data_IF_587620133612
#
_entry.id   IF_587620133612
#
_cell.length_a   1.000
_cell.length_b   1.000
_cell.length_c   1.000
_cell.angle_alpha   90.00
_cell.angle_beta   90.00
_cell.angle_gamma   90.00
#
_symmetry.space_group_name_H-M   'P 1'
#
loop_
_entity.id
_entity.type
_entity.pdbx_description
1 polymer ?
#
# COMPACT_ATOMS: atom_id res chain seq x y z
N UNK A 1 -8.14 27.38 -19.37
CA UNK A 1 -7.56 27.66 -18.47
C UNK A 1 -7.69 26.99 -17.29
N UNK A 2 -9.37 26.76 -17.32
CA UNK A 2 -10.05 26.16 -16.45
C UNK A 2 -10.24 24.68 -15.85
N UNK A 3 -10.12 24.24 -17.13
CA UNK A 3 -10.11 23.03 -17.58
C UNK A 3 -8.82 22.11 -17.14
N UNK A 4 -7.55 22.35 -17.68
CA UNK A 4 -6.40 22.06 -17.34
C UNK A 4 -6.39 22.10 -15.83
N UNK A 5 -6.25 22.99 -15.15
CA UNK A 5 -6.12 23.40 -13.81
C UNK A 5 -7.26 22.03 -12.71
N UNK A 6 -8.87 21.93 -13.12
CA UNK A 6 -9.33 20.77 -13.01
C UNK A 6 -8.46 19.26 -13.00
N UNK A 7 -7.89 19.38 -13.90
CA UNK A 7 -7.20 17.91 -14.49
C UNK A 7 -5.92 17.94 -13.71
N UNK A 8 -4.92 18.87 -13.57
CA UNK A 8 -4.52 18.83 -12.80
C UNK A 8 -4.58 18.11 -11.35
N UNK A 9 -5.30 18.81 -10.61
CA UNK A 9 -5.96 18.83 -9.22
C UNK A 9 -6.37 17.19 -9.49
N UNK A 10 -7.24 16.65 -10.51
CA UNK A 10 -7.81 15.40 -10.47
C UNK A 10 -6.59 14.34 -10.32
N UNK A 11 -5.56 14.73 -11.53
CA UNK A 11 -4.40 13.98 -11.33
C UNK A 11 -3.75 13.79 -10.46
N UNK A 12 -3.50 14.76 -9.24
CA UNK A 12 -3.04 14.67 -7.96
C UNK A 12 -3.80 14.08 -7.06
N UNK A 13 -4.89 14.31 -7.02
CA UNK A 13 -6.21 13.46 -5.76
C UNK A 13 -5.86 11.97 -6.21
N UNK A 14 -6.06 11.65 -7.72
CA UNK A 14 -6.32 10.54 -7.73
C UNK A 14 -4.44 9.27 -7.42
N UNK A 15 -4.19 10.35 -7.92
CA UNK A 15 -2.17 9.41 -7.18
C UNK A 15 -2.18 9.40 -5.66
N UNK A 16 -2.99 10.33 -4.98
CA UNK A 16 -3.25 10.68 -3.49
C UNK A 16 -3.44 9.14 -3.27
N UNK A 17 -4.84 9.33 -3.96
CA UNK A 17 -5.94 7.88 -3.59
C UNK A 17 -4.95 6.61 -3.97
N UNK A 18 -4.37 6.69 -4.32
CA UNK A 18 -3.34 5.75 -4.46
C UNK A 18 -2.34 5.61 -3.53
N UNK A 19 -1.35 6.37 -3.01
CA UNK A 19 -0.32 6.44 -2.26
C UNK A 19 -0.47 6.31 -0.64
N UNK A 20 -1.21 7.49 -0.21
CA UNK A 20 -1.69 7.10 1.30
C UNK A 20 -2.56 5.93 1.72
N UNK A 21 -3.43 5.19 0.83
CA UNK A 21 -4.21 4.32 1.46
C UNK A 21 -2.94 3.08 1.85
N UNK A 22 -2.03 3.04 0.77
CA UNK A 22 -1.13 1.94 0.99
C UNK A 22 0.16 2.37 2.11
N UNK A 23 -0.01 3.70 2.73
CA UNK A 23 0.96 4.55 3.67
C UNK A 23 -0.05 3.73 4.86
N UNK A 24 -1.58 4.60 4.70
CA UNK A 24 -2.39 3.98 6.14
C UNK A 24 -2.46 2.52 6.18
N UNK A 25 -2.61 2.00 5.46
CA UNK A 25 -2.33 0.29 5.88
C UNK A 25 -1.11 0.13 6.38
N UNK A 26 0.28 0.70 6.12
CA UNK A 26 1.61 0.63 6.61
C UNK A 26 1.39 0.34 8.37
N UNK A 27 0.55 2.04 8.61
CA UNK A 27 0.86 2.48 9.82
C UNK A 27 0.28 1.60 10.45
N UNK A 28 -1.46 1.55 10.31
CA UNK A 28 -2.31 0.76 10.94
C UNK A 28 -1.79 -1.21 11.32
N UNK A 29 -0.98 -1.81 10.20
CA UNK A 29 -0.51 -2.81 10.33
C UNK A 29 0.73 -3.00 11.30
N UNK A 30 1.29 -1.77 11.21
CA UNK A 30 2.72 -2.16 11.85
C UNK A 30 2.02 -1.67 13.55
N UNK A 31 1.57 -0.91 13.91
CA UNK A 31 0.90 -1.08 15.50
C UNK A 31 0.57 -3.16 16.25
N UNK A 32 0.26 -3.77 14.95
CA UNK A 32 0.28 -4.78 14.92
C UNK A 32 1.51 -5.65 14.85
N UNK A 33 2.78 -5.48 15.45
CA UNK A 33 3.82 -6.02 14.82
C UNK A 33 4.22 -7.38 15.25
N UNK A 34 3.95 -7.71 17.06
CA UNK A 34 3.87 -8.96 17.53
C UNK A 34 3.26 -9.90 16.94
N UNK A 35 2.27 -9.94 15.62
CA UNK A 35 1.27 -10.90 15.00
C UNK A 35 2.22 -10.67 13.90
N UNK A 36 2.97 -10.30 13.12
CA UNK A 36 3.47 -9.94 12.53
C UNK A 36 4.95 -10.74 12.02
N UNK A 37 5.79 -10.51 13.57
CA UNK A 37 6.72 -11.19 13.52
C UNK A 37 7.04 -12.84 14.30
N UNK A 38 5.88 -12.90 14.94
CA UNK A 38 5.30 -14.72 15.17
C UNK A 38 5.37 -15.40 13.89
N UNK A 39 4.71 -14.87 12.83
CA UNK A 39 3.90 -15.05 11.25
C UNK A 39 5.46 -15.59 10.41
N UNK A 40 6.45 -14.37 10.79
CA UNK A 40 7.36 -14.54 10.03
C UNK A 40 8.95 -16.04 10.06
N UNK A 41 8.31 -16.04 11.03
CA UNK A 41 9.50 -17.39 11.51
C UNK A 41 9.08 -18.40 11.39
N UNK A 42 7.49 -19.04 11.65
CA UNK A 42 7.21 -19.96 11.48
C UNK A 42 6.37 -20.42 9.59
N UNK A 43 6.17 -19.09 8.53
CA UNK A 43 6.11 -19.04 7.70
C UNK A 43 7.26 -19.78 6.37
N UNK A 44 8.43 -20.07 6.95
CA UNK A 44 8.89 -20.77 6.19
C UNK A 44 8.65 -22.11 5.77
N UNK A 45 7.85 -23.24 6.49
CA UNK A 45 7.60 -24.23 6.22
C UNK A 45 6.07 -24.32 5.29
N UNK A 46 5.73 -23.22 4.52
CA UNK A 46 4.58 -23.02 3.83
C UNK A 46 5.08 -22.74 2.61
N UNK A 47 4.78 -23.08 1.58
CA UNK A 47 5.30 -22.94 -0.19
C UNK A 47 4.25 -21.23 -0.14
N UNK A 48 5.16 -20.64 -0.97
CA UNK A 48 4.64 -19.07 -1.12
C UNK A 48 3.91 -19.15 -2.34
N UNK A 49 2.62 -18.42 -2.52
CA UNK A 49 1.80 -18.11 -3.29
C UNK A 49 2.41 -17.80 -4.77
N UNK A 50 2.52 -18.32 -5.91
CA UNK A 50 3.03 -17.83 -7.25
C UNK A 50 3.10 -16.14 -7.32
N UNK A 51 4.01 -15.68 -7.70
CA UNK A 51 3.60 -14.41 -8.57
C UNK A 51 2.38 -13.77 -9.86
N UNK A 52 2.44 -15.18 -10.21
CA UNK A 52 1.70 -14.79 -11.76
C UNK A 52 0.20 -15.05 -11.06
N UNK A 53 -0.04 -14.92 -9.92
CA UNK A 53 -1.76 -14.96 -9.49
C UNK A 53 -1.91 -13.77 -9.66
N UNK A 54 -0.86 -12.63 -9.55
CA UNK A 54 -1.06 -11.39 -9.75
C UNK A 54 -2.05 -10.83 -11.18
N UNK A 55 -1.98 -11.32 -12.53
CA UNK A 55 -2.85 -11.45 -13.33
C UNK A 55 -4.87 -11.28 -13.00
N UNK A 56 -4.44 -12.01 -11.74
CA UNK A 56 -6.14 -11.59 -11.07
C UNK A 56 -5.66 -11.64 -9.75
N UNK A 57 -6.02 -9.95 -8.82
CA UNK A 57 -5.15 -9.66 -7.77
C UNK A 57 -6.58 -10.66 -7.03
N UNK A 58 -7.50 -10.28 -6.87
CA UNK A 58 -8.62 -10.89 -6.00
C UNK A 58 -8.07 -12.57 -5.63
N UNK A 59 -8.05 -13.27 -7.05
CA UNK A 59 -7.78 -14.54 -6.46
C UNK A 59 -6.02 -14.75 -5.71
N UNK A 60 -5.20 -14.01 -6.21
CA UNK A 60 -3.77 -13.89 -5.40
C UNK A 60 -3.94 -13.51 -3.78
N UNK A 61 -4.73 -12.81 -3.54
CA UNK A 61 -5.36 -12.65 -1.98
C UNK A 61 -6.39 -13.43 -1.49
N UNK A 62 -7.08 -14.62 -2.12
CA UNK A 62 -7.37 -15.61 -1.19
C UNK A 62 -6.73 -16.78 -1.42
N UNK A 63 -5.74 -17.01 -2.27
CA UNK A 63 -4.66 -17.96 -1.69
C UNK A 63 -3.72 -17.46 -0.82
N UNK A 64 -3.33 -16.29 -0.34
CA UNK A 64 -2.28 -15.86 0.45
C UNK A 64 -3.56 -15.78 2.47
N UNK A 65 -4.79 -15.53 1.64
CA UNK A 65 -5.33 -15.51 2.76
C UNK A 65 -5.21 -16.50 3.36
N UNK A 66 -5.87 -18.18 2.42
CA UNK A 66 -5.90 -19.37 2.66
C UNK A 66 -4.07 -19.78 3.12
N UNK A 67 -3.33 -19.53 2.90
CA UNK A 67 -1.80 -19.44 2.78
C UNK A 67 -1.52 -19.35 4.88
N UNK A 68 -2.10 -17.90 5.13
CA UNK A 68 -2.09 -17.12 6.30
C UNK A 68 -2.93 -17.79 7.37
N UNK A 69 -3.79 -18.42 7.40
CA UNK A 69 -4.51 -18.83 7.72
C UNK A 69 -4.48 -20.22 8.71
N UNK A 70 -3.82 -21.01 7.34
CA UNK A 70 -3.09 -22.23 7.93
C UNK A 70 -1.92 -22.19 8.39
N UNK A 71 -0.71 -21.05 8.54
CA UNK A 71 0.20 -20.48 9.29
C UNK A 71 -0.77 -20.91 10.60
N UNK A 72 -1.52 -19.36 10.53
CA UNK A 72 -2.23 -19.28 11.83
C UNK A 72 -2.36 -20.36 12.70
N UNK A 73 -3.13 -21.34 12.19
CA UNK A 73 -3.57 -22.53 12.66
C UNK A 73 -2.88 -23.42 13.56
N UNK A 74 -1.84 -23.30 13.16
CA UNK A 74 -0.26 -23.58 13.60
C UNK A 74 0.01 -23.13 14.50
N UNK A 75 0.19 -21.49 14.85
CA UNK A 75 1.04 -20.57 15.63
C UNK A 75 0.20 -19.80 16.42
N UNK A 76 -1.00 -20.14 16.58
CA UNK A 76 -1.61 -19.40 17.11
C UNK A 76 -1.97 -19.66 18.92
N UNK A 77 -2.08 -19.72 19.97
CA UNK A 77 -2.05 -20.83 21.11
C UNK A 77 -3.22 -19.52 21.80
N UNK A 78 -3.73 -18.45 21.48
CA UNK A 78 -4.65 -18.13 22.16
C UNK A 78 -5.98 -17.46 21.19
N UNK A 79 -7.02 -17.45 21.82
CA UNK A 79 -8.03 -16.84 20.83
C UNK A 79 -7.91 -15.35 20.64
N UNK A 80 -7.49 -14.73 21.32
CA UNK A 80 -7.06 -13.49 21.06
C UNK A 80 -6.18 -12.89 19.93
N UNK A 81 -5.10 -13.90 19.80
CA UNK A 81 -4.17 -13.66 18.72
C UNK A 81 -4.60 -13.97 17.47
N UNK A 82 -5.69 -15.08 17.36
CA UNK A 82 -6.05 -15.13 15.96
C UNK A 82 -7.33 -13.94 15.49
N UNK A 83 -8.22 -13.40 16.78
CA UNK A 83 -9.20 -12.22 16.77
C UNK A 83 -7.56 -10.67 16.22
N UNK A 84 -6.84 -10.84 16.77
CA UNK A 84 -5.68 -9.62 16.00
C UNK A 84 -5.18 -9.95 14.89
N UNK A 85 -5.25 -11.32 14.33
CA UNK A 85 -4.73 -11.52 12.89
C UNK A 85 -6.35 -11.71 12.07
N UNK A 86 -7.15 -11.88 12.77
CA UNK A 86 -8.37 -11.67 11.27
C UNK A 86 -8.74 -9.94 11.50
N UNK A 87 -8.34 -9.11 12.32
CA UNK A 87 -8.62 -7.87 11.89
C UNK A 87 -7.28 -7.48 11.00
N UNK A 88 -6.00 -8.09 11.23
CA UNK A 88 -4.75 -7.59 10.25
C UNK A 88 -5.41 -7.95 9.06
N UNK A 89 -5.94 -8.93 8.59
CA UNK A 89 -5.90 -9.24 7.51
C UNK A 89 -7.30 -8.54 7.04
N UNK A 90 -7.99 -7.66 7.70
CA UNK A 90 -9.27 -7.29 6.42
C UNK A 90 -9.19 -5.63 6.93
N UNK A 91 -7.71 -5.09 7.85
CA UNK A 91 -7.25 -3.91 7.64
C UNK A 91 -6.46 -3.66 6.28
N UNK A 92 -5.62 -4.93 5.94
CA UNK A 92 -5.02 -5.15 4.98
C UNK A 92 -5.57 -5.32 3.50
N UNK A 93 -6.25 -5.87 3.72
CA UNK A 93 -7.79 -5.92 2.40
C UNK A 93 -8.29 -4.80 2.02
N UNK A 94 -8.72 -4.20 2.84
CA UNK A 94 -9.38 -3.20 2.55
C UNK A 94 -8.46 -2.18 2.31
N UNK A 95 -7.68 -1.39 2.42
CA UNK A 95 -6.55 -0.45 2.24
C UNK A 95 -5.93 -1.01 1.07
N UNK A 96 -5.94 -1.94 0.92
CA UNK A 96 -5.33 -2.60 -0.78
C UNK A 96 -6.17 -2.39 -1.68
N UNK A 97 -7.48 -2.47 -1.24
CA UNK A 97 -8.66 -2.72 -2.61
C UNK A 97 -9.00 -0.74 -2.85
N UNK A 98 -8.69 -0.16 -1.77
CA UNK A 98 -8.75 1.41 -2.19
C UNK A 98 -7.41 2.30 -2.90
N UNK A 99 -6.21 1.27 -2.21
CA UNK A 99 -5.38 1.41 -3.15
C UNK A 99 -5.33 1.18 -4.39
N UNK A 100 -6.48 0.02 -4.94
CA UNK A 100 -5.81 -0.41 -6.03
C UNK A 100 -6.86 0.08 -6.83
N UNK A 101 -8.24 0.76 -6.24
CA UNK A 101 -8.76 1.77 -7.41
C UNK A 101 -8.06 3.10 -7.69
N UNK A 102 -7.34 3.82 -6.70
CA UNK A 102 -6.71 5.23 -6.58
C UNK A 102 -5.79 4.61 -7.63
N UNK A 103 -5.29 3.98 -7.86
CA UNK A 103 -4.21 3.54 -8.95
C UNK A 103 -4.72 3.08 -10.49
N UNK A 104 -5.87 2.35 -10.38
CA UNK A 104 -6.80 2.33 -11.96
C UNK A 104 -6.62 3.68 -12.11
N UNK A 105 -7.55 4.46 -11.74
CA UNK A 105 -8.12 6.00 -11.28
C UNK A 105 -6.30 6.64 -12.11
N UNK A 106 -5.56 6.39 -11.04
CA UNK A 106 -4.60 7.21 -11.63
C UNK A 106 -3.74 6.97 -13.31
N UNK A 107 -4.16 6.01 -13.38
CA UNK A 107 -3.70 5.32 -14.95
C UNK A 107 -4.63 5.98 -16.00
N UNK A 108 -5.74 6.25 -15.71
CA UNK A 108 -6.87 7.06 -16.47
C UNK A 108 -6.67 8.93 -16.52
N UNK A 109 -6.04 9.02 -15.04
CA UNK A 109 -5.42 10.77 -15.09
C UNK A 109 -4.25 11.00 -15.94
N UNK A 110 -3.48 10.09 -15.99
CA UNK A 110 -2.28 10.22 -17.20
C UNK A 110 -2.94 10.61 -18.41
N UNK A 111 -3.70 9.66 -18.84
CA UNK A 111 -4.09 10.08 -20.05
C UNK A 111 -4.83 11.04 -20.33
N UNK A 112 -6.27 11.63 -19.52
CA UNK A 112 -6.63 12.26 -18.93
C UNK A 112 -5.72 14.00 -19.69
N UNK A 113 -4.98 13.96 -18.53
CA UNK A 113 -3.57 15.14 -18.88
C UNK A 113 -3.04 14.94 -19.92
N UNK A 114 -2.40 13.79 -20.14
CA UNK A 114 -1.89 14.56 -21.28
C UNK A 114 -2.60 14.59 -22.74
N UNK A 115 -4.29 14.75 -22.58
CA UNK A 115 -5.35 15.10 -24.00
C UNK A 115 -5.68 16.28 -23.62
N UNK A 116 -5.68 17.11 -22.37
CA UNK A 116 -5.87 18.13 -21.92
C UNK A 116 -5.07 19.07 -22.20
N UNK A 117 -3.45 18.67 -22.64
CA UNK A 117 -2.46 19.75 -22.94
C UNK A 117 -2.19 19.47 -24.74
N UNK A 118 -3.31 18.75 -25.56
CA UNK A 118 -2.62 18.05 -26.50
C UNK A 118 -2.22 17.54 -27.21
N UNK A 119 -1.74 16.07 -26.25
CA UNK A 119 -0.52 15.18 -26.43
C UNK A 119 -1.14 14.27 -26.97
N UNK A 120 -0.97 13.61 -28.39
CA UNK A 120 -1.04 11.93 -28.24
C UNK A 120 -0.01 11.06 -27.59
N UNK A 121 -0.45 10.55 -27.03
CA UNK A 121 0.43 9.35 -26.30
C UNK A 121 -0.29 8.03 -26.72
N UNK A 122 0.74 6.98 -26.92
CA UNK A 122 0.99 6.14 -27.19
C UNK A 122 0.47 4.82 -25.91
N UNK A 123 -0.13 3.91 -26.02
CA UNK A 123 -0.41 2.50 -25.50
C UNK A 123 1.04 2.25 -24.62
N UNK A 124 1.81 2.13 -25.30
CA UNK A 124 3.23 1.89 -24.65
C UNK A 124 4.09 3.21 -23.99
N UNK A 125 3.90 4.44 -24.12
CA UNK A 125 3.93 5.12 -23.05
C UNK A 125 3.07 5.74 -22.10
N UNK A 126 1.51 5.18 -22.06
CA UNK A 126 0.84 4.97 -20.88
C UNK A 126 1.05 4.36 -19.79
N UNK A 127 1.91 2.96 -20.29
CA UNK A 127 1.76 1.93 -19.26
C UNK A 127 3.33 2.44 -18.60
N UNK A 128 4.74 2.58 -19.23
CA UNK A 128 5.59 3.67 -18.97
C UNK A 128 5.81 4.20 -17.77
N UNK A 129 5.02 5.89 -18.27
CA UNK A 129 4.11 6.48 -17.08
C UNK A 129 3.40 6.04 -15.86
N UNK A 130 2.73 4.92 -16.10
CA UNK A 130 2.14 4.34 -15.43
C UNK A 130 2.69 3.81 -14.31
N UNK A 131 3.75 2.59 -14.62
CA UNK A 131 5.13 2.11 -13.97
C UNK A 131 5.95 3.00 -13.07
N UNK A 132 5.94 4.14 -13.71
CA UNK A 132 7.10 5.70 -12.89
C UNK A 132 6.39 5.98 -12.15
N UNK A 133 5.10 6.37 -12.42
CA UNK A 133 4.63 6.85 -11.21
C UNK A 133 3.69 5.93 -10.28
N UNK A 134 3.55 4.55 -10.03
CA UNK A 134 3.45 3.57 -9.00
C UNK A 134 5.23 3.53 -8.42
N UNK A 135 6.21 3.58 -8.98
CA UNK A 135 7.55 3.59 -8.40
C UNK A 135 7.41 5.23 -7.54
N UNK A 136 7.69 6.12 -8.13
CA UNK A 136 7.59 7.14 -7.16
C UNK A 136 6.70 7.29 -6.05
N UNK A 137 5.01 7.07 -6.33
CA UNK A 137 4.52 6.97 -5.03
C UNK A 137 4.87 5.78 -3.90
N UNK A 138 5.32 4.39 -4.52
CA UNK A 138 5.80 3.61 -3.51
C UNK A 138 7.30 3.91 -3.06
N UNK A 139 8.44 4.54 -3.79
CA UNK A 139 9.68 5.22 -2.82
C UNK A 139 9.47 6.55 -2.30
N UNK A 140 8.51 7.14 -2.07
CA UNK A 140 7.64 8.17 -1.07
C UNK A 140 7.22 7.67 0.10
N UNK A 141 6.21 6.63 0.11
CA UNK A 141 5.66 5.67 0.96
C UNK A 141 7.01 5.48 1.63
N UNK A 142 7.64 4.61 1.02
CA UNK A 142 8.81 3.74 1.66
C UNK A 142 9.76 5.13 2.37
N UNK A 143 10.17 6.11 1.76
CA UNK A 143 10.85 7.27 2.67
C UNK A 143 10.19 7.70 3.85
N UNK A 144 8.87 8.33 3.99
CA UNK A 144 8.23 8.12 5.03
C UNK A 144 8.23 7.25 6.15
N UNK A 145 7.87 5.77 5.65
CA UNK A 145 8.21 4.94 6.35
C UNK A 145 9.01 5.20 7.25
N UNK A 146 10.82 4.81 6.51
CA UNK A 146 12.03 5.18 7.08
C UNK A 146 12.27 6.53 7.89
N UNK A 147 11.36 7.68 7.63
CA UNK A 147 11.86 8.57 8.17
C UNK A 147 10.55 8.91 9.65
N UNK A 148 9.64 7.79 9.93
CA UNK A 148 9.03 8.09 11.00
C UNK A 148 9.80 7.67 12.60
N UNK A 149 10.54 8.21 12.03
CA UNK A 149 11.68 8.23 13.58
C UNK A 149 11.52 8.40 14.88
N UNK A 150 10.51 7.76 15.70
CA UNK A 150 10.54 8.01 16.78
C UNK A 150 11.63 8.88 18.10
N UNK A 151 12.57 8.50 17.47
CA UNK A 151 13.78 8.86 18.29
C UNK A 151 14.39 10.20 17.85
N UNK A 152 14.28 10.86 16.61
CA UNK A 152 14.41 12.06 16.18
C UNK A 152 12.93 12.93 16.91
N UNK A 153 12.03 12.54 16.95
CA UNK A 153 11.03 13.03 17.25
C UNK A 153 10.99 13.60 18.91
N UNK A 154 11.65 12.28 19.60
CA UNK A 154 11.89 12.82 21.26
C UNK A 154 13.32 13.19 21.20
N UNK A 155 14.24 13.12 20.55
CA UNK A 155 14.98 14.53 20.67
C UNK A 155 14.66 15.82 20.36
N UNK A 156 14.21 16.06 19.21
CA UNK A 156 13.30 17.50 19.40
C UNK A 156 12.61 17.80 20.53
N UNK A 157 12.05 16.91 21.03
CA UNK A 157 10.85 16.99 22.31
C UNK A 157 11.87 17.51 23.29
N UNK A 158 13.11 17.03 23.58
CA UNK A 158 13.79 16.83 24.54
C UNK A 158 14.45 18.18 24.60
N UNK A 159 15.00 18.67 23.24
CA UNK A 159 15.29 20.31 23.20
C UNK A 159 14.47 21.13 23.29
N UNK A 160 13.16 20.82 22.65
CA UNK A 160 12.25 21.76 23.28
C UNK A 160 11.84 22.19 24.89
N UNK A 161 12.17 21.16 25.26
CA UNK A 161 11.59 21.16 26.95
C UNK A 161 12.68 21.62 27.89
N UNK A 162 14.14 21.79 27.16
CA UNK A 162 15.03 22.40 27.73
C UNK A 162 15.68 24.15 27.42
N UNK A 163 14.56 24.66 26.27
CA UNK A 163 14.77 25.87 26.75
C UNK A 163 13.40 26.43 27.17
#
# INVERSE_FOLDING_TARGET
>A
MMEKFIVIISFIAKWLLFAFPLYQAYIELSEQERVVGRFTKKSKKYPKVSPWYWILPPLKLELEKKRGMAILSESLISNKDFEEAIVFGRKATAWFYVALAGMLEGITAIYELAHAFDYHISFLILILLSVLMIIICVLNIRHRIKNVDIKRFREKLKETRKK
#
